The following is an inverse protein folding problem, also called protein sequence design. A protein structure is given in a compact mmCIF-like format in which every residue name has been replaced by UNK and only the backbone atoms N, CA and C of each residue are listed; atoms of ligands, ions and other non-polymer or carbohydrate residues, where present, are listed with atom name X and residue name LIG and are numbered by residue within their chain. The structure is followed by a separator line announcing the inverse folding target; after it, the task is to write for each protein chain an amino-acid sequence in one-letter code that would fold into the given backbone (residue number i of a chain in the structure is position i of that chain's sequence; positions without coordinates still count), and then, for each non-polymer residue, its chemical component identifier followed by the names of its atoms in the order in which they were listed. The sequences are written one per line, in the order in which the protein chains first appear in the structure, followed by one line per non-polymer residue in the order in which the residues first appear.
data_IF_338598768847
#
_entry.id   IF_338598768847
#
_cell.length_a   1.000
_cell.length_b   1.000
_cell.length_c   1.000
_cell.angle_alpha   90.00
_cell.angle_beta   90.00
_cell.angle_gamma   90.00
#
_symmetry.space_group_name_H-M   'P 1'
#
loop_
_entity.id
_entity.type
_entity.pdbx_description
1 polymer ?
#
# COMPACT_ATOMS: atom_id res chain seq x y z
N UNK A 1 65.09 18.74 -31.28
CA UNK A 1 64.25 20.17 -30.83
C UNK A 1 64.07 20.03 -28.67
N UNK A 2 64.22 21.33 -28.30
CA UNK A 2 64.49 21.16 -27.41
C UNK A 2 63.90 20.92 -26.05
N UNK A 3 64.53 20.02 -25.27
CA UNK A 3 64.12 20.07 -24.07
C UNK A 3 64.09 21.47 -23.08
N UNK A 4 62.56 21.24 -22.78
CA UNK A 4 62.59 22.37 -21.25
C UNK A 4 61.86 21.66 -20.44
N UNK A 5 63.02 21.76 -19.13
CA UNK A 5 62.15 21.49 -17.29
C UNK A 5 62.14 22.81 -17.07
N UNK A 6 61.63 23.23 -16.49
CA UNK A 6 61.25 24.17 -15.10
C UNK A 6 60.31 23.91 -14.26
N UNK A 7 61.22 23.63 -12.98
CA UNK A 7 60.96 23.11 -11.77
C UNK A 7 59.92 24.54 -11.30
N UNK A 8 58.42 24.79 -10.04
CA UNK A 8 59.14 25.10 -8.95
C UNK A 8 57.94 24.19 -7.72
N UNK A 9 58.69 23.97 -6.98
CA UNK A 9 57.95 23.12 -5.28
C UNK A 9 56.70 24.85 -4.65
N UNK A 10 56.05 23.78 -4.17
CA UNK A 10 55.52 24.19 -3.01
C UNK A 10 55.13 23.13 -2.68
N UNK A 11 55.75 22.85 -1.33
CA UNK A 11 55.02 21.85 -0.39
C UNK A 11 54.90 22.64 0.69
N UNK A 12 53.54 22.20 1.59
CA UNK A 12 53.35 22.33 2.72
C UNK A 12 52.09 21.55 3.19
N UNK A 13 52.08 20.80 4.35
CA UNK A 13 51.31 20.69 5.46
C UNK A 13 49.98 19.71 5.37
N UNK A 14 50.40 18.29 5.69
CA UNK A 14 49.65 17.35 6.46
C UNK A 14 48.43 18.09 7.32
N UNK A 15 47.11 18.51 6.67
CA UNK A 15 46.06 17.78 7.63
C UNK A 15 45.20 16.69 7.03
N UNK A 16 45.46 15.78 8.18
CA UNK A 16 44.26 14.74 7.54
C UNK A 16 43.17 14.80 8.94
N UNK A 17 42.47 15.62 7.98
CA UNK A 17 40.40 15.77 8.42
C UNK A 17 40.38 14.35 8.00
N UNK A 18 40.27 13.71 9.36
CA UNK A 18 39.76 12.78 9.52
C UNK A 18 38.43 13.06 10.20
N UNK A 19 37.54 13.23 9.17
CA UNK A 19 36.09 13.84 9.33
C UNK A 19 35.40 12.60 10.28
N UNK A 20 35.33 12.72 11.78
CA UNK A 20 34.96 11.97 12.16
C UNK A 20 33.25 12.21 12.21
N UNK A 21 32.74 11.07 11.39
CA UNK A 21 31.47 11.23 11.13
C UNK A 21 30.67 10.56 12.41
N UNK A 22 30.69 11.99 13.63
CA UNK A 22 29.92 11.78 14.92
C UNK A 22 28.73 11.34 14.93
N UNK A 23 28.88 9.81 14.16
CA UNK A 23 26.98 9.07 15.14
C UNK A 23 27.05 9.78 16.47
N UNK A 24 26.10 10.86 16.06
CA UNK A 24 25.48 11.30 18.17
C UNK A 24 23.83 11.31 17.49
N UNK A 25 23.39 10.49 17.20
CA UNK A 25 22.03 10.76 17.55
C UNK A 25 21.53 9.35 17.36
N UNK A 26 21.58 8.75 18.39
CA UNK A 26 21.61 7.27 18.94
C UNK A 26 20.50 6.94 19.84
N UNK A 27 19.64 7.56 19.21
CA UNK A 27 17.65 6.86 19.70
C UNK A 27 17.06 6.29 18.41
N UNK A 28 17.55 5.61 17.83
CA UNK A 28 16.64 4.56 17.25
C UNK A 28 15.18 4.17 17.89
N UNK A 29 14.38 4.97 17.87
CA UNK A 29 13.12 5.23 18.26
C UNK A 29 12.94 4.13 18.09
N UNK A 30 11.82 3.28 18.95
CA UNK A 30 11.19 1.66 18.26
C UNK A 30 10.01 2.25 17.37
N UNK A 31 9.81 1.34 16.14
CA UNK A 31 8.68 1.56 15.57
C UNK A 31 7.44 1.80 15.52
N UNK A 32 7.26 1.34 17.16
CA UNK A 32 6.05 1.92 17.84
C UNK A 32 6.56 3.85 18.13
N UNK A 33 7.57 3.87 18.67
CA UNK A 33 7.61 5.40 19.14
C UNK A 33 7.57 6.06 18.04
N UNK A 34 7.90 6.08 16.57
CA UNK A 34 8.10 6.44 15.38
C UNK A 34 6.46 6.67 14.78
N UNK A 35 5.98 5.15 14.93
CA UNK A 35 4.44 5.61 14.87
C UNK A 35 3.43 6.96 15.31
N UNK A 36 4.20 6.53 16.61
CA UNK A 36 3.00 7.62 17.76
C UNK A 36 3.33 8.88 17.24
N UNK A 37 5.13 9.42 16.96
CA UNK A 37 5.28 10.58 16.90
C UNK A 37 4.38 10.91 15.18
N UNK A 38 4.66 10.21 14.26
CA UNK A 38 3.60 10.25 12.56
C UNK A 38 2.46 10.57 13.10
N UNK A 39 1.53 9.67 13.99
CA UNK A 39 -0.15 9.86 14.23
C UNK A 39 -0.31 10.90 14.78
N UNK A 40 0.65 11.43 15.97
CA UNK A 40 0.77 13.13 16.11
C UNK A 40 0.59 13.92 15.31
N UNK A 41 1.89 14.00 14.01
CA UNK A 41 1.78 14.84 13.17
C UNK A 41 0.35 14.81 12.24
N UNK A 42 -0.32 13.74 12.46
CA UNK A 42 -1.43 13.44 11.28
C UNK A 42 -2.42 14.12 12.22
N UNK A 43 -2.56 13.94 13.38
CA UNK A 43 -3.92 14.55 13.99
C UNK A 43 -3.35 16.02 14.46
N UNK A 44 -2.55 16.66 13.92
CA UNK A 44 -1.90 17.82 14.24
C UNK A 44 -2.35 18.52 12.68
N UNK A 45 -3.80 19.02 13.14
CA UNK A 45 -4.68 19.40 12.37
C UNK A 45 -4.26 20.33 11.41
N UNK A 46 -3.93 20.50 9.91
CA UNK A 46 -4.03 21.62 9.21
C UNK A 46 -5.17 21.55 7.88
N UNK A 47 -6.32 21.39 8.44
CA UNK A 47 -7.80 21.09 7.28
C UNK A 47 -7.35 22.77 6.80
N UNK A 48 -6.74 22.66 5.20
CA UNK A 48 -6.85 23.48 4.21
C UNK A 48 -7.76 22.71 3.38
N UNK A 49 -9.36 22.75 3.61
CA UNK A 49 -10.29 22.58 2.72
C UNK A 49 -10.16 23.93 1.08
N UNK A 50 -9.22 23.13 0.29
CA UNK A 50 -9.02 23.47 -1.24
C UNK A 50 -10.21 22.98 -1.91
N UNK A 51 -11.02 23.86 -2.04
CA UNK A 51 -12.05 23.69 -3.24
C UNK A 51 -11.49 24.42 -4.59
N UNK A 52 -11.02 23.64 -5.30
CA UNK A 52 -10.70 24.15 -6.50
C UNK A 52 -11.65 23.33 -7.54
N UNK A 53 -13.04 23.71 -7.62
CA UNK A 53 -13.91 23.99 -8.84
C UNK A 53 -14.27 21.80 -8.63
N UNK A 54 -13.55 20.82 -8.50
CA UNK A 54 -14.03 19.62 -8.55
C UNK A 54 -13.70 18.12 -7.81
N UNK A 55 -12.65 18.61 -6.42
CA UNK A 55 -12.69 17.96 -5.16
C UNK A 55 -12.54 18.61 -4.24
N UNK A 56 -13.20 18.31 -2.95
CA UNK A 56 -12.36 18.10 -1.51
C UNK A 56 -11.25 17.66 -1.29
N UNK A 57 -10.46 18.52 -0.71
CA UNK A 57 -9.13 18.29 -0.43
C UNK A 57 -9.01 18.42 1.64
N UNK A 58 -7.90 17.46 2.04
CA UNK A 58 -7.27 17.86 3.40
C UNK A 58 -5.83 16.97 2.95
N UNK A 59 -4.83 18.39 3.95
CA UNK A 59 -3.64 18.00 4.24
C UNK A 59 -3.51 17.72 5.20
N UNK A 60 -2.81 16.69 6.05
CA UNK A 60 -2.05 16.34 7.05
C UNK A 60 -0.96 15.68 7.25
N UNK A 61 -0.18 16.67 8.50
CA UNK A 61 1.17 16.27 8.99
C UNK A 61 2.00 16.96 7.51
N UNK A 62 1.47 18.34 6.88
CA UNK A 62 2.40 19.15 5.76
C UNK A 62 2.49 18.48 4.74
N UNK A 63 2.38 17.49 4.13
CA UNK A 63 2.91 16.28 3.09
C UNK A 63 2.39 15.48 2.79
N UNK A 64 1.25 15.41 3.63
CA UNK A 64 0.00 13.90 2.87
C UNK A 64 -1.16 14.65 2.66
N UNK A 65 -1.39 14.31 1.51
CA UNK A 65 -2.66 15.24 0.82
C UNK A 65 -3.66 14.07 0.84
N UNK A 66 -4.95 14.28 0.98
CA UNK A 66 -6.56 13.47 0.62
C UNK A 66 -7.31 14.34 -0.27
N UNK A 67 -7.76 13.64 -1.05
CA UNK A 67 -8.41 14.27 -2.24
C UNK A 67 -9.67 13.42 -2.73
N UNK A 68 -10.78 14.36 -2.56
CA UNK A 68 -12.15 13.39 -2.70
C UNK A 68 -12.25 12.48 -2.05
N UNK A 69 -12.09 12.39 -0.90
CA UNK A 69 -12.57 11.06 0.22
C UNK A 69 -13.69 11.66 1.37
N UNK A 70 -14.54 12.51 1.18
CA UNK A 70 -15.55 12.94 1.83
C UNK A 70 -16.62 12.03 1.96
N UNK A 71 -16.74 11.09 1.05
CA UNK A 71 -17.42 9.88 0.85
C UNK A 71 -16.96 8.51 1.04
N UNK A 72 -15.83 8.93 1.50
CA UNK A 72 -15.20 7.35 2.39
C UNK A 72 -15.73 6.18 3.41
N UNK A 73 -15.61 4.95 3.35
CA UNK A 73 -15.74 4.00 1.82
C UNK A 73 -16.99 4.61 1.14
N UNK A 74 -18.35 4.54 1.86
CA UNK A 74 -19.40 4.28 1.45
C UNK A 74 -20.10 5.71 1.16
N UNK A 75 -20.61 6.20 -0.07
CA UNK A 75 -21.39 7.35 -0.92
C UNK A 75 -22.77 7.57 0.18
N UNK A 76 -22.58 7.29 1.13
CA UNK A 76 -23.51 7.62 2.44
C UNK A 76 -23.47 8.25 3.07
N UNK A 77 -21.92 9.08 3.19
CA UNK A 77 -21.64 10.03 4.64
C UNK A 77 -22.16 11.33 4.36
N UNK A 78 -23.23 12.23 5.53
CA UNK A 78 -23.46 12.88 5.47
C UNK A 78 -22.66 14.28 6.23
N UNK A 79 -21.77 14.02 6.16
CA UNK A 79 -20.76 15.22 6.55
C UNK A 79 -19.07 15.25 5.72
N UNK A 80 -19.10 16.18 5.20
CA UNK A 80 -17.67 16.43 4.76
C UNK A 80 -16.43 16.07 4.81
N UNK A 81 -16.40 15.88 6.52
CA UNK A 81 -14.82 15.83 7.27
C UNK A 81 -15.37 13.73 7.55
N UNK A 82 -16.30 13.43 7.66
CA UNK A 82 -16.37 11.95 8.36
C UNK A 82 -16.12 10.89 7.68
N UNK A 83 -15.78 10.92 6.15
CA UNK A 83 -14.91 10.00 5.22
C UNK A 83 -13.74 10.22 5.59
N UNK A 84 -13.18 11.48 5.63
CA UNK A 84 -11.92 12.00 5.58
C UNK A 84 -11.19 11.10 6.91
N UNK A 85 -11.88 11.62 7.86
CA UNK A 85 -11.82 10.62 9.44
C UNK A 85 -11.58 9.47 9.44
N UNK A 86 -12.22 8.52 8.93
CA UNK A 86 -12.78 7.30 8.65
C UNK A 86 -11.39 6.81 7.57
N UNK A 87 -11.29 7.26 7.10
CA UNK A 87 -9.83 7.00 6.12
C UNK A 87 -8.02 7.13 7.15
N UNK A 88 -8.44 8.38 7.56
CA UNK A 88 -6.79 8.30 8.31
C UNK A 88 -7.17 7.25 9.39
N UNK A 89 -8.02 7.03 10.23
CA UNK A 89 -8.52 5.98 11.15
C UNK A 89 -7.76 4.66 10.44
N UNK A 90 -8.29 4.35 9.73
CA UNK A 90 -7.90 3.04 8.57
C UNK A 90 -6.38 2.95 7.91
N UNK A 91 -6.11 4.17 7.87
CA UNK A 91 -4.52 4.37 7.42
C UNK A 91 -4.14 4.37 8.40
N UNK A 92 -4.19 4.93 9.88
CA UNK A 92 -3.10 4.83 11.11
C UNK A 92 -3.50 3.67 11.57
N UNK A 93 -4.45 2.38 11.82
CA UNK A 93 -4.97 1.41 12.33
C UNK A 93 -3.88 0.29 11.28
N UNK A 94 -3.78 0.75 10.10
CA UNK A 94 -3.17 -0.24 8.97
C UNK A 94 -1.32 0.01 9.06
N UNK A 95 -1.05 0.71 9.23
CA UNK A 95 0.13 1.23 9.70
C UNK A 95 0.93 0.98 10.58
N UNK A 96 0.07 0.92 12.00
CA UNK A 96 -0.31 0.49 13.57
C UNK A 96 -0.33 -1.56 13.36
N UNK A 97 -0.55 -1.72 12.63
CA UNK A 97 -0.78 -3.26 12.60
C UNK A 97 0.72 -3.82 11.90
N UNK A 98 0.34 -3.34 10.30
CA UNK A 98 1.52 -4.33 10.08
C UNK A 98 2.63 -3.53 9.86
N UNK A 99 3.15 -2.40 10.49
CA UNK A 99 4.56 -2.38 10.51
C UNK A 99 4.88 -3.37 12.19
N UNK A 100 3.81 -2.61 13.18
CA UNK A 100 4.28 -4.01 14.62
C UNK A 100 4.60 -5.16 14.09
N UNK A 101 3.52 -5.79 13.31
CA UNK A 101 3.91 -7.36 13.10
C UNK A 101 5.08 -7.58 11.94
N UNK A 102 5.11 -6.72 11.15
CA UNK A 102 6.80 -6.59 10.71
C UNK A 102 8.06 -6.58 11.38
N UNK A 103 7.98 -5.63 12.75
CA UNK A 103 9.06 -5.72 13.85
C UNK A 103 8.79 -6.51 14.40
N UNK A 104 7.95 -7.78 14.33
CA UNK A 104 8.27 -9.23 14.94
C UNK A 104 7.47 -9.02 16.17
N UNK A 105 6.06 -7.98 16.65
CA UNK A 105 5.10 -7.90 17.60
C UNK A 105 3.51 -8.41 17.71
N UNK A 106 3.63 -9.05 16.42
CA UNK A 106 2.38 -9.77 16.05
C UNK A 106 2.41 -11.24 16.75
N UNK A 107 0.99 -12.10 16.48
CA UNK A 107 1.57 -12.98 16.82
C UNK A 107 2.10 -14.05 15.95
N UNK A 108 2.51 -13.96 14.85
CA UNK A 108 3.17 -14.71 14.20
C UNK A 108 4.96 -14.70 15.20
N UNK A 109 4.96 -13.82 15.74
CA UNK A 109 6.40 -13.36 16.59
C UNK A 109 7.41 -12.59 15.41
N UNK A 110 8.97 -13.34 15.85
CA UNK A 110 10.04 -12.64 14.91
C UNK A 110 9.97 -12.89 13.15
N UNK A 111 9.62 -12.11 12.58
CA UNK A 111 9.76 -12.62 10.92
C UNK A 111 11.43 -12.14 10.72
N UNK A 112 11.81 -12.92 9.64
CA UNK A 112 13.35 -13.00 8.76
C UNK A 112 13.41 -11.26 9.17
N UNK A 113 14.90 -10.95 9.52
CA UNK A 113 14.93 -9.53 9.60
C UNK A 113 15.10 -8.48 8.10
N UNK A 114 14.60 -9.05 6.73
CA UNK A 114 14.19 -8.65 5.54
C UNK A 114 12.85 -7.89 6.13
N UNK A 115 12.22 -8.05 6.72
CA UNK A 115 10.64 -7.43 6.89
C UNK A 115 11.27 -6.36 7.88
N UNK A 116 11.84 -6.62 8.59
CA UNK A 116 12.45 -5.19 9.84
C UNK A 116 12.53 -4.53 8.80
N UNK A 117 13.63 -4.09 8.32
CA UNK A 117 14.14 -3.44 7.25
C UNK A 117 13.11 -2.92 5.94
N UNK A 118 11.98 -3.85 5.86
CA UNK A 118 10.95 -2.96 5.21
C UNK A 118 10.21 -2.28 5.82
N UNK A 119 9.81 -2.55 7.06
CA UNK A 119 9.12 -1.46 8.26
C UNK A 119 9.90 -0.29 7.87
N UNK A 120 11.13 -0.05 8.15
CA UNK A 120 11.95 0.71 8.54
C UNK A 120 12.12 2.10 7.10
N UNK A 121 11.96 1.36 5.94
CA UNK A 121 12.18 1.92 4.91
C UNK A 121 10.63 2.38 4.31
N UNK A 122 9.46 1.91 4.77
CA UNK A 122 8.28 2.68 4.96
C UNK A 122 8.14 3.64 6.11
N UNK A 123 8.50 3.37 7.14
CA UNK A 123 8.76 4.51 8.19
C UNK A 123 9.38 5.28 7.50
N UNK A 124 10.54 5.55 6.78
CA UNK A 124 11.37 6.74 6.26
C UNK A 124 10.60 7.35 5.55
N UNK A 125 9.62 6.64 4.31
CA UNK A 125 9.15 6.83 3.13
C UNK A 125 8.10 7.78 3.92
N UNK A 126 7.44 7.34 4.81
CA UNK A 126 6.39 7.84 5.87
C UNK A 126 7.04 9.57 6.34
N UNK A 127 8.09 9.85 6.83
CA UNK A 127 8.39 10.50 7.58
C UNK A 127 8.99 11.88 6.46
N UNK A 128 9.91 11.21 5.43
CA UNK A 128 10.13 12.34 4.38
C UNK A 128 9.08 13.56 4.18
N UNK A 129 10.01 14.71 3.72
CA UNK A 129 9.11 15.92 3.00
C UNK A 129 8.54 15.14 1.72
N UNK A 130 8.86 13.99 0.88
CA UNK A 130 8.10 14.26 -0.20
C UNK A 130 6.64 13.91 -0.15
N UNK A 131 6.07 14.55 -0.68
CA UNK A 131 4.43 14.78 -0.57
C UNK A 131 4.14 13.42 -1.05
N UNK A 132 2.93 12.69 -0.40
CA UNK A 132 1.99 11.67 -0.39
C UNK A 132 0.83 12.19 -1.01
N UNK A 133 0.06 11.39 -1.76
CA UNK A 133 -1.58 12.13 -2.57
C UNK A 133 -2.35 10.31 -2.10
N UNK A 134 -3.28 10.35 -1.46
CA UNK A 134 -4.27 9.33 -1.32
C UNK A 134 -5.63 10.51 -2.24
N UNK A 135 -6.28 9.15 -3.22
CA UNK A 135 -7.14 10.30 -4.31
C UNK A 135 -8.63 8.87 -4.35
N UNK A 136 -9.60 9.23 -3.43
CA UNK A 136 -10.77 8.83 -3.43
C UNK A 136 -11.38 8.79 -5.26
N UNK A 137 -11.67 8.10 -5.67
CA UNK A 137 -12.69 8.07 -7.16
C UNK A 137 -13.84 7.24 -6.95
N UNK A 138 -14.72 7.85 -8.38
CA UNK A 138 -16.03 6.90 -8.03
C UNK A 138 -16.01 6.04 -9.00
N UNK A 139 -15.93 4.75 -9.29
CA UNK A 139 -16.13 3.73 -10.41
C UNK A 139 -14.96 4.18 -11.35
N UNK A 140 -14.08 4.72 -11.02
CA UNK A 140 -12.28 4.64 -11.93
C UNK A 140 -11.90 3.51 -12.29
N UNK A 141 -12.18 2.50 -11.23
CA UNK A 141 -11.08 1.61 -11.80
C UNK A 141 -12.01 0.24 -11.22
N UNK A 142 -11.07 -1.32 -11.55
CA UNK A 142 -11.85 -2.46 -11.32
C UNK A 142 -11.15 -2.81 -10.00
N UNK A 143 -10.03 -2.15 -9.81
CA UNK A 143 -9.41 -2.66 -8.01
C UNK A 143 -10.09 -1.68 -6.97
N UNK A 144 -9.76 -2.04 -5.99
CA UNK A 144 -10.20 -1.41 -4.76
C UNK A 144 -9.13 -0.54 -4.55
N UNK A 145 -8.13 -0.80 -4.67
CA UNK A 145 -7.16 0.71 -4.63
C UNK A 145 -6.03 0.17 -5.57
N UNK A 146 -5.01 1.18 -5.75
CA UNK A 146 -4.27 0.90 -6.76
C UNK A 146 -2.91 2.23 -6.19
N UNK A 147 -1.62 1.53 -5.84
CA UNK A 147 -0.25 2.34 -5.44
C UNK A 147 0.37 2.95 -6.87
N UNK A 148 0.56 4.13 -7.14
CA UNK A 148 1.59 4.81 -7.47
C UNK A 148 3.40 3.98 -6.90
N UNK A 149 4.14 2.96 -8.07
CA UNK A 149 5.09 2.74 -7.60
C UNK A 149 6.15 3.72 -8.21
N UNK A 150 7.20 3.68 -7.39
CA UNK A 150 8.48 4.48 -7.52
C UNK A 150 9.13 4.46 -8.90
N UNK A 151 9.69 5.25 -9.47
CA UNK A 151 9.91 5.70 -10.89
C UNK A 151 10.78 4.60 -10.94
N UNK A 152 11.47 3.91 -10.21
CA UNK A 152 12.89 2.79 -10.39
C UNK A 152 12.19 1.17 -10.78
N UNK A 153 10.79 1.27 -10.65
CA UNK A 153 10.31 -0.05 -10.15
C UNK A 153 10.07 -0.70 -12.10
N UNK A 154 10.10 -1.48 -12.46
CA UNK A 154 9.57 -2.01 -14.09
C UNK A 154 7.81 -1.90 -13.66
N UNK A 155 7.62 -1.47 -14.25
CA UNK A 155 5.96 -1.44 -13.91
C UNK A 155 5.62 -2.25 -15.55
N UNK A 156 5.11 -3.15 -15.33
CA UNK A 156 4.99 -3.69 -16.63
C UNK A 156 3.65 -3.94 -17.48
N UNK A 157 2.61 -3.04 -16.91
CA UNK A 157 1.51 -2.82 -17.26
C UNK A 157 0.87 -1.45 -17.44
N UNK A 158 1.28 -1.12 -18.79
CA UNK A 158 0.63 0.42 -19.37
C UNK A 158 -0.71 1.30 -19.51
N UNK A 159 -1.67 0.00 -18.84
CA UNK A 159 -3.30 -0.11 -18.61
C UNK A 159 -3.37 0.57 -17.05
N UNK A 160 -2.56 0.32 -16.27
CA UNK A 160 -2.59 0.54 -14.66
C UNK A 160 -1.74 2.05 -14.62
N UNK A 161 -1.55 2.89 -15.87
CA UNK A 161 -0.93 3.85 -15.59
C UNK A 161 -1.80 5.18 -16.00
N UNK A 162 -3.06 4.96 -16.62
CA UNK A 162 -4.17 6.01 -17.26
C UNK A 162 -4.76 6.49 -16.09
N UNK A 163 -5.06 5.66 -14.51
CA UNK A 163 -6.23 5.92 -13.65
C UNK A 163 -5.00 6.99 -12.50
N UNK A 164 -3.91 6.74 -12.84
CA UNK A 164 -3.13 7.37 -11.70
C UNK A 164 -2.10 8.02 -12.26
N UNK A 165 -2.50 8.02 -13.34
CA UNK A 165 -1.35 8.73 -14.25
C UNK A 165 -1.14 10.72 -13.65
N UNK A 166 -1.77 11.05 -13.15
CA UNK A 166 -1.83 12.71 -12.62
C UNK A 166 -1.50 12.80 -11.18
N UNK A 167 -0.79 11.41 -10.57
CA UNK A 167 -0.71 11.52 -8.90
C UNK A 167 0.55 10.55 -9.14
N UNK A 168 1.56 11.56 -8.76
CA UNK A 168 2.80 11.60 -8.23
C UNK A 168 3.01 10.66 -7.17
N UNK A 169 4.56 9.53 -7.44
CA UNK A 169 4.71 9.08 -6.15
C UNK A 169 5.45 9.48 -5.35
N UNK A 170 5.07 9.25 -3.76
CA UNK A 170 4.36 7.98 -3.80
C UNK A 170 2.57 8.57 -3.46
N UNK A 171 1.90 7.75 -4.06
CA UNK A 171 0.17 7.90 -4.31
C UNK A 171 -0.17 6.85 -4.36
N UNK A 172 -1.84 6.81 -3.99
CA UNK A 172 -2.76 5.76 -3.80
C UNK A 172 -3.96 6.31 -4.28
N UNK A 173 -4.30 5.46 -5.48
CA UNK A 173 -6.00 6.08 -6.02
C UNK A 173 -6.82 5.05 -4.93
N UNK A 174 -8.06 5.43 -4.14
CA UNK A 174 -8.85 4.24 -4.05
C UNK A 174 -10.41 4.66 -4.78
N UNK A 175 -10.97 3.17 -5.29
CA UNK A 175 -12.26 3.59 -5.83
C UNK A 175 -13.63 3.08 -4.54
N UNK A 176 -13.78 4.20 -4.38
CA UNK A 176 -15.17 4.31 -3.10
C UNK A 176 -16.23 3.39 -3.33
N UNK A 177 -16.67 3.55 -4.94
CA UNK A 177 -17.58 2.21 -5.21
C UNK A 177 -17.31 0.88 -5.26
N UNK A 178 -15.98 0.14 -5.62
CA UNK A 178 -15.65 -1.10 -5.07
C UNK A 178 -14.94 -1.53 -4.34
N UNK A 179 -14.55 -0.71 -2.82
CA UNK A 179 -14.68 -0.96 -1.51
C UNK A 179 -16.21 -0.82 -0.99
N UNK A 180 -16.88 -0.19 -1.54
CA UNK A 180 -18.28 -0.32 -0.96
C UNK A 180 -19.37 -1.50 -1.57
N UNK A 181 -18.78 -2.62 -2.49
CA UNK A 181 -19.48 -3.61 -2.93
C UNK A 181 -20.61 -3.02 -3.90
N UNK A 182 -20.36 -1.73 -4.12
CA UNK A 182 -21.48 -1.54 -5.39
C UNK A 182 -21.35 -1.54 -6.86
N UNK A 183 -22.24 -2.10 -7.42
CA UNK A 183 -21.67 -2.56 -8.85
C UNK A 183 -21.42 -1.19 -9.87
N UNK A 184 -20.45 -1.78 -10.13
CA UNK A 184 -20.07 -0.87 -11.65
C UNK A 184 -20.91 -0.45 -12.86
N UNK A 185 -21.32 1.27 -13.14
CA UNK A 185 -21.95 1.39 -14.39
C UNK A 185 -21.43 1.66 -15.43
N UNK A 186 -20.36 1.10 -15.38
CA UNK A 186 -19.02 1.39 -16.67
C UNK A 186 -19.43 -0.05 -17.38
N UNK A 187 -20.03 -1.22 -17.23
CA UNK A 187 -20.85 -2.09 -18.01
C UNK A 187 -22.17 -1.79 -18.90
N UNK A 188 -21.81 -2.63 -20.11
CA UNK A 188 -22.70 -2.48 -20.92
C UNK A 188 -24.11 -2.98 -20.06
N UNK A 189 -24.84 -2.10 -20.80
CA UNK A 189 -26.66 -3.21 -20.52
C UNK A 189 -26.60 -4.38 -20.65
N UNK A 190 -26.18 -5.07 -21.94
CA UNK A 190 -25.60 -6.85 -22.03
C UNK A 190 -25.32 -7.17 -20.50
N UNK A 191 -24.34 -6.73 -20.10
CA UNK A 191 -23.47 -7.36 -18.84
C UNK A 191 -24.52 -7.18 -17.64
N UNK A 192 -24.97 -6.24 -17.75
CA UNK A 192 -26.24 -6.04 -16.56
C UNK A 192 -27.05 -7.40 -16.63
N UNK A 193 -27.88 -7.73 -17.48
CA UNK A 193 -28.69 -8.40 -17.75
C UNK A 193 -28.39 -9.51 -18.24
N UNK A 194 -27.13 -10.21 -18.40
CA UNK A 194 -26.50 -11.85 -18.76
C UNK A 194 -25.85 -12.11 -17.85
N UNK A 195 -24.83 -11.52 -17.05
CA UNK A 195 -23.77 -11.66 -16.05
C UNK A 195 -24.89 -11.60 -14.63
N UNK A 196 -25.19 -10.10 -14.59
CA UNK A 196 -25.63 -10.05 -13.42
C UNK A 196 -27.38 -10.19 -13.04
N UNK A 197 -28.18 -10.69 -13.89
CA UNK A 197 -29.10 -11.26 -14.06
C UNK A 197 -30.36 -10.09 -13.76
N UNK A 198 -29.94 -8.46 -13.52
CA UNK A 198 -30.79 -7.54 -13.62
C UNK A 198 -32.26 -7.40 -14.95
N UNK A 199 -33.27 -7.36 -13.87
CA UNK A 199 -34.48 -6.44 -14.82
C UNK A 199 -34.32 -5.40 -15.72
N UNK A 200 -34.60 -5.10 -16.39
CA UNK A 200 -34.97 -3.94 -16.87
C UNK A 200 -35.19 -2.34 -15.94
N UNK A 201 -35.88 -2.78 -14.89
CA UNK A 201 -36.32 -1.66 -13.81
C UNK A 201 -35.28 -1.82 -12.95
N UNK A 202 -34.58 -3.16 -12.56
CA UNK A 202 -33.19 -2.73 -11.98
C UNK A 202 -32.04 -1.92 -12.65
N UNK A 203 -31.75 -2.58 -14.04
CA UNK A 203 -30.77 -1.40 -14.57
C UNK A 203 -31.01 -0.11 -14.81
N UNK A 204 -32.38 0.11 -15.19
CA UNK A 204 -32.96 2.05 -14.81
C UNK A 204 -32.71 2.42 -13.74
N UNK A 205 -32.61 1.59 -12.72
CA UNK A 205 -32.69 2.58 -11.41
C UNK A 205 -31.25 2.41 -10.79
N UNK A 206 -30.18 1.24 -11.17
CA UNK A 206 -28.46 1.36 -11.13
C UNK A 206 -28.41 2.70 -12.01
N UNK A 207 -28.16 2.58 -13.06
CA UNK A 207 -27.71 3.61 -13.99
C UNK A 207 -28.48 5.13 -13.86
N UNK A 208 -29.71 5.11 -13.09
CA UNK A 208 -30.20 7.07 -13.19
C UNK A 208 -30.28 7.35 -11.85
N UNK A 209 -30.45 6.20 -10.89
CA UNK A 209 -31.02 6.65 -9.81
C UNK A 209 -30.10 6.51 -8.54
N UNK A 210 -29.81 5.33 -7.81
CA UNK A 210 -28.68 4.69 -7.28
C UNK A 210 -28.19 3.68 -7.45
N UNK A 211 -26.66 3.56 -7.63
CA UNK A 211 -26.08 2.76 -7.95
C UNK A 211 -26.29 1.32 -6.58
N UNK A 212 -26.24 0.48 -7.12
CA UNK A 212 -27.15 -0.56 -6.67
C UNK A 212 -25.74 -1.82 -5.44
N UNK A 213 -26.27 -1.92 -4.31
CA UNK A 213 -25.47 -2.74 -3.79
C UNK A 213 -25.65 -4.13 -4.56
N UNK A 214 -25.05 -5.52 -4.48
CA UNK A 214 -25.19 -6.71 -5.12
C UNK A 214 -24.47 -7.25 -4.26
N UNK A 215 -25.24 -8.69 -3.61
CA UNK A 215 -24.58 -9.26 -2.50
C UNK A 215 -23.76 -10.23 -2.92
N UNK A 216 -23.85 -10.78 -4.27
CA UNK A 216 -22.20 -11.05 -4.67
C UNK A 216 -21.05 -10.38 -5.11
N UNK A 217 -21.19 -9.17 -4.51
CA UNK A 217 -20.29 -8.19 -4.91
C UNK A 217 -19.13 -8.28 -3.29
N UNK A 218 -17.81 -8.77 -4.03
CA UNK A 218 -17.21 -8.56 -2.30
C UNK A 218 -17.04 -7.03 -2.14
N UNK A 219 -17.23 -6.90 -0.77
CA UNK A 219 -16.95 -5.61 0.10
C UNK A 219 -15.45 -6.19 0.59
N UNK A 220 -14.73 -4.92 0.38
CA UNK A 220 -13.29 -5.10 0.75
C UNK A 220 -13.20 -4.64 2.69
N UNK A 221 -13.76 -5.99 3.27
CA UNK A 221 -14.05 -4.90 4.81
C UNK A 221 -12.70 -4.81 5.71
N UNK A 222 -11.25 -4.99 5.89
CA UNK A 222 -10.19 -4.97 6.56
C UNK A 222 -9.77 -3.71 5.61
N UNK A 223 -10.77 -2.36 5.71
CA UNK A 223 -9.83 -1.35 4.87
C UNK A 223 -8.22 -0.62 5.38
N UNK A 224 -7.92 -1.05 6.70
CA UNK A 224 -6.46 -0.87 6.90
C UNK A 224 -5.55 -1.62 6.25
N UNK A 225 -6.13 -3.19 6.08
CA UNK A 225 -4.96 -4.01 5.33
C UNK A 225 -4.80 -3.52 3.51
N UNK A 226 -5.85 -3.13 3.10
CA UNK A 226 -5.77 -2.52 2.30
C UNK A 226 -4.87 -0.98 1.66
N UNK A 227 -5.22 -0.24 2.55
CA UNK A 227 -4.10 0.89 3.02
C UNK A 227 -2.60 0.71 3.19
N UNK A 228 -2.18 -0.13 3.97
CA UNK A 228 -1.06 -0.63 4.27
C UNK A 228 -0.22 -1.71 2.47
N UNK A 229 -1.30 -2.14 2.25
CA UNK A 229 -0.61 -3.26 1.47
C UNK A 229 -0.85 -2.46 0.12
N UNK A 230 -1.24 -0.96 -0.38
CA UNK A 230 -1.11 -0.31 -1.47
C UNK A 230 0.09 0.83 -0.51
N UNK A 231 0.29 1.04 0.58
CA UNK A 231 1.96 1.19 0.67
C UNK A 231 2.63 0.79 0.62
N UNK A 232 2.97 -0.75 0.66
CA UNK A 232 4.00 -1.33 0.54
C UNK A 232 4.37 -1.68 -0.32
N UNK A 233 3.61 -1.58 -1.33
CA UNK A 233 3.67 -1.08 -3.27
C UNK A 233 4.49 0.26 -3.31
N UNK A 234 4.46 1.23 -2.30
CA UNK A 234 5.52 1.98 -2.48
C UNK A 234 6.86 1.78 -2.40
N UNK A 235 7.06 0.78 -1.74
CA UNK A 235 8.45 -0.18 -1.69
C UNK A 235 9.29 -0.33 -3.11
N UNK A 236 8.56 -0.65 -4.21
CA UNK A 236 8.86 -1.03 -5.42
C UNK A 236 8.31 -2.77 -5.25
N UNK A 237 7.67 -3.06 -4.13
CA UNK A 237 7.11 -4.21 -4.53
C UNK A 237 5.88 -4.68 -5.06
N UNK A 238 6.06 -5.47 -6.41
CA UNK A 238 4.83 -5.87 -7.12
C UNK A 238 3.84 -7.28 -6.84
N UNK A 239 2.94 -7.31 -7.23
CA UNK A 239 2.42 -8.42 -6.96
C UNK A 239 2.97 -9.64 -8.40
N UNK A 240 3.17 -10.92 -8.11
CA UNK A 240 3.21 -11.94 -9.57
C UNK A 240 3.39 -13.20 -8.75
N UNK A 241 3.70 -13.89 -9.50
CA UNK A 241 3.73 -15.39 -9.25
C UNK A 241 5.11 -15.98 -8.96
N UNK A 242 5.72 -15.35 -9.96
CA UNK A 242 7.50 -15.68 -10.53
C UNK A 242 8.24 -15.56 -9.46
N UNK A 243 8.29 -14.72 -8.03
CA UNK A 243 8.79 -14.18 -6.92
C UNK A 243 7.79 -14.07 -5.71
N UNK A 244 8.22 -13.79 -4.97
CA UNK A 244 7.57 -14.14 -3.21
C UNK A 244 6.68 -12.72 -3.70
N UNK A 245 5.55 -12.38 -3.75
CA UNK A 245 4.49 -11.49 -3.44
C UNK A 245 4.50 -11.30 -2.28
N UNK A 246 5.19 -10.44 -1.90
CA UNK A 246 5.46 -9.35 -0.48
C UNK A 246 4.09 -8.82 0.11
N UNK A 247 3.50 -8.43 -0.69
CA UNK A 247 2.81 -7.47 -0.69
C UNK A 247 1.49 -8.56 0.09
N UNK A 248 0.85 -9.51 -0.52
CA UNK A 248 0.00 -10.57 -0.75
C UNK A 248 0.31 -11.32 0.77
N UNK A 249 1.62 -11.15 0.89
CA UNK A 249 2.38 -12.29 2.52
C UNK A 249 1.94 -11.40 3.39
N UNK A 250 2.50 -10.15 3.45
CA UNK A 250 2.28 -9.22 4.62
C UNK A 250 0.86 -8.97 4.45
N UNK A 251 0.17 -8.68 3.81
CA UNK A 251 -1.64 -8.56 3.98
C UNK A 251 -2.18 -9.62 4.64
N UNK A 252 -1.93 -11.29 4.27
CA UNK A 252 -2.29 -12.23 4.72
C UNK A 252 -1.77 -12.50 5.70
N UNK A 253 -0.27 -12.53 6.54
CA UNK A 253 -0.06 -12.94 7.56
C UNK A 253 -0.08 -11.87 8.96
N UNK A 254 -0.30 -10.34 8.40
CA UNK A 254 -0.22 -9.56 9.43
C UNK A 254 -2.17 -9.16 9.66
N UNK A 255 -2.49 -9.34 8.83
CA UNK A 255 -4.02 -8.75 8.77
C UNK A 255 -5.64 -10.38 8.88
N UNK A 256 -4.58 -11.32 9.06
CA UNK A 256 -5.27 -12.13 9.74
C UNK A 256 -6.26 -13.35 8.45
N UNK A 257 -5.66 -12.94 7.27
CA UNK A 257 -6.06 -13.52 6.06
C UNK A 257 -6.37 -13.17 4.99
N UNK A 258 -7.62 -13.40 4.56
CA UNK A 258 -8.82 -12.58 3.46
C UNK A 258 -9.97 -12.80 3.94
N UNK A 259 -10.40 -11.45 4.06
CA UNK A 259 -11.91 -10.91 3.78
C UNK A 259 -12.43 -11.81 2.66
N UNK A 260 -12.30 -12.47 1.84
CA UNK A 260 -12.82 -13.13 0.46
C UNK A 260 -13.12 -14.91 1.09
N UNK A 261 -12.50 -14.70 2.26
CA UNK A 261 -12.75 -16.48 2.95
C UNK A 261 -13.78 -16.36 4.28
N UNK A 262 -14.84 -16.79 4.64
CA UNK A 262 -15.27 -16.56 5.40
C UNK A 262 -14.98 -17.86 6.96
N UNK A 263 -14.75 -18.63 6.47
CA UNK A 263 -13.85 -19.44 6.87
C UNK A 263 -12.88 -19.24 8.18
N UNK A 264 -12.90 -18.94 9.45
CA UNK A 264 -12.30 -18.49 10.47
C UNK A 264 -10.71 -19.52 10.13
N UNK A 265 -11.22 -20.79 10.10
CA UNK A 265 -9.84 -22.12 10.51
C UNK A 265 -9.30 -21.78 8.94
N UNK A 266 -10.04 -21.50 7.73
CA UNK A 266 -9.06 -21.12 6.61
C UNK A 266 -8.09 -20.33 6.47
N UNK A 267 -8.93 -19.15 6.89
CA UNK A 267 -7.78 -17.83 7.36
C UNK A 267 -6.69 -18.31 8.11
N UNK A 268 -7.27 -18.54 9.13
CA UNK A 268 -6.08 -19.16 10.57
C UNK A 268 -4.77 -19.86 9.80
N UNK A 269 -5.37 -21.18 8.87
CA UNK A 269 -4.50 -21.93 7.92
C UNK A 269 -3.63 -20.74 6.92
N UNK A 270 -4.20 -20.01 6.06
CA UNK A 270 -3.55 -19.30 5.12
C UNK A 270 -2.66 -18.22 5.88
N UNK A 271 -3.23 -17.51 7.00
CA UNK A 271 -2.21 -16.50 7.85
C UNK A 271 -0.94 -17.41 8.10
N UNK A 272 -1.17 -18.39 8.52
CA UNK A 272 0.00 -19.29 9.52
C UNK A 272 1.13 -19.69 8.22
N UNK A 273 0.34 -20.17 6.75
CA UNK A 273 1.27 -20.42 5.95
C UNK A 273 2.16 -19.09 5.77
N UNK A 274 1.45 -17.91 5.03
CA UNK A 274 1.85 -17.12 5.00
C UNK A 274 2.82 -16.22 5.57
N UNK A 275 3.05 -17.00 7.26
CA UNK A 275 3.99 -16.44 7.90
C UNK A 275 4.99 -17.11 8.14
N UNK A 276 4.82 -18.44 7.96
CA UNK A 276 5.39 -19.72 7.84
C UNK A 276 7.08 -18.69 6.74
N UNK A 277 6.53 -18.57 5.48
CA UNK A 277 6.89 -17.56 4.54
C UNK A 277 7.93 -16.92 4.87
N UNK A 278 7.12 -16.01 4.89
CA UNK A 278 7.62 -14.68 6.26
C UNK A 278 9.01 -15.08 7.14
N UNK A 279 9.00 -16.00 7.61
CA UNK A 279 10.44 -16.44 8.38
C UNK A 279 11.06 -17.47 7.79
N UNK A 280 11.26 -17.56 6.59
CA UNK A 280 11.94 -18.43 5.65
C UNK A 280 13.44 -18.31 5.20
N UNK A 281 14.81 -18.61 6.08
CA UNK A 281 15.84 -17.53 6.36
C UNK A 281 16.33 -18.12 4.89
N UNK A 282 16.47 -19.25 4.15
CA UNK A 282 17.16 -19.94 3.37
C UNK A 282 15.95 -18.94 1.97
N UNK A 283 14.89 -18.49 2.02
CA UNK A 283 13.95 -17.78 0.79
C UNK A 283 14.44 -16.11 1.11
N UNK A 284 15.02 -15.98 2.37
CA UNK A 284 15.15 -14.15 2.21
C UNK A 284 16.63 -14.04 2.38
N UNK A 285 17.89 -15.07 2.85
CA UNK A 285 18.90 -14.20 2.63
C UNK A 285 19.22 -14.71 1.17
N UNK A 286 18.48 -15.65 0.28
CA UNK A 286 18.99 -16.09 -1.07
C UNK A 286 18.69 -14.44 -2.42
N UNK A 287 19.54 -14.92 -3.12
CA UNK A 287 19.42 -13.19 -4.36
C UNK A 287 17.97 -13.89 -5.32
N UNK A 288 17.56 -12.63 -5.81
CA UNK A 288 16.81 -12.77 -6.47
C UNK A 288 16.49 -14.09 -7.56
N UNK A 289 17.14 -14.63 -8.17
CA UNK A 289 17.46 -15.72 -9.02
C UNK A 289 16.77 -16.79 -8.13
N UNK A 290 17.46 -17.17 -6.84
CA UNK A 290 17.79 -18.00 -6.14
C UNK A 290 15.74 -18.04 -5.72
N UNK A 291 15.50 -16.90 -5.50
CA UNK A 291 14.38 -16.22 -4.98
C UNK A 291 13.12 -17.12 -5.59
N UNK A 292 13.51 -16.83 -6.61
CA UNK A 292 12.36 -17.12 -7.72
C UNK A 292 12.62 -18.95 -7.72
N UNK A 293 13.54 -19.43 -7.52
CA UNK A 293 13.74 -20.81 -7.51
C UNK A 293 12.99 -21.53 -6.63
N UNK A 294 13.39 -20.94 -5.66
CA UNK A 294 12.78 -20.96 -3.70
C UNK A 294 11.44 -20.92 -4.01
N UNK A 295 10.87 -19.93 -3.99
CA UNK A 295 9.63 -19.86 -4.78
C UNK A 295 8.65 -21.13 -5.22
N UNK A 296 9.33 -21.28 -6.43
CA UNK A 296 8.12 -22.89 -6.84
C UNK A 296 8.75 -24.13 -6.51
N UNK A 297 10.12 -24.39 -6.00
CA UNK A 297 10.61 -25.26 -5.41
C UNK A 297 9.62 -25.90 -4.10
N UNK A 298 9.66 -24.19 -3.32
CA UNK A 298 8.70 -24.93 -2.01
C UNK A 298 7.60 -24.80 -2.02
N UNK A 299 6.67 -25.02 -3.53
CA UNK A 299 5.33 -24.65 -3.41
C UNK A 299 4.88 -23.11 -3.32
N UNK A 300 5.32 -22.16 -2.66
CA UNK A 300 4.71 -20.53 -2.03
C UNK A 300 4.38 -20.45 -3.23
N UNK A 301 4.23 -20.03 -4.41
CA UNK A 301 3.56 -20.16 -5.91
C UNK A 301 2.11 -20.15 -5.39
N UNK A 302 1.30 -21.42 -4.77
CA UNK A 302 0.33 -21.74 -4.12
C UNK A 302 -0.55 -21.47 -3.13
N UNK A 303 -0.20 -20.37 -2.46
CA UNK A 303 -0.64 -19.77 -1.52
C UNK A 303 -1.73 -19.09 -1.93
N UNK A 304 -1.58 -18.57 -3.03
CA UNK A 304 -2.35 -17.37 -3.77
C UNK A 304 -3.60 -17.91 -4.54
N UNK A 305 -3.52 -19.01 -5.52
CA UNK A 305 -4.29 -20.27 -5.96
C UNK A 305 -5.03 -21.01 -5.19
N UNK A 306 -4.50 -21.44 -4.06
CA UNK A 306 -5.16 -21.87 -2.70
C UNK A 306 -6.19 -20.78 -2.45
N UNK A 307 -5.79 -19.91 -1.35
CA UNK A 307 -6.89 -19.27 -0.79
C UNK A 307 -7.76 -18.65 -2.03
N UNK A 308 -7.84 -18.51 -3.21
CA UNK A 308 -8.95 -18.58 -3.83
C UNK A 308 -9.73 -19.43 -4.25
N UNK A 309 -9.68 -20.89 -4.19
CA UNK A 309 -10.34 -21.76 -3.59
C UNK A 309 -10.81 -21.83 -2.67
N UNK A 310 -10.73 -20.90 -2.01
CA UNK A 310 -11.18 -21.15 -0.69
C UNK A 310 -12.60 -19.91 -0.63
N UNK A 311 -12.47 -19.41 -1.44
CA UNK A 311 -13.26 -17.71 -1.37
C UNK A 311 -14.40 -18.28 -1.83
N UNK A 312 -15.61 -17.54 -0.49
CA UNK A 312 -16.99 -17.50 -0.29
C UNK A 312 -17.46 -16.47 -1.51
#
# INVERSE_FOLDING_TARGET
MKINTRYALLGAALLASTSGYSSTDNTTDSVDARLAKLTARYSAEQHAEYRDGKANALVVGGNFRIEGCDQYPHHEQTSSLAGFNVLLSDMEQGLQQGLSCLAGHSPAGKLHPFHARQADALLRLLESPLPKTVRCVADKTYAYAIARLPPSADSGSEHFETVAADIRYPGIVIDTYRISGYLSRRHEVAVYRDFFKLDARAIDRHLNVKPQWFEGMHRYRNRASLLFHEMVHWLGHTHGNTYPDVVHLYETCCFQGSDFIQSAEDNARFRDQACAILKDDELWQANRYKQMRLWAFKGYDQLKPDMRQAYD
#
